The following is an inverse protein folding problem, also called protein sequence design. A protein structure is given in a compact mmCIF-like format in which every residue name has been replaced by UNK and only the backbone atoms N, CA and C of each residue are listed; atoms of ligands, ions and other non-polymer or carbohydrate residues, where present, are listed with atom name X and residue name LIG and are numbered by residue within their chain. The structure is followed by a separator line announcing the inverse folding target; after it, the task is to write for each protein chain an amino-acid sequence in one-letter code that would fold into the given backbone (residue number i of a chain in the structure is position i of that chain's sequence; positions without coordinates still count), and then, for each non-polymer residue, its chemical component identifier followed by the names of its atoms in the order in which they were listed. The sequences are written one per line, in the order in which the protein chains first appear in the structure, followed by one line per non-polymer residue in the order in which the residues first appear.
data_IF_846732741206
#
_entry.id   IF_846732741206
#
_cell.length_a   1.000
_cell.length_b   1.000
_cell.length_c   1.000
_cell.angle_alpha   90.00
_cell.angle_beta   90.00
_cell.angle_gamma   90.00
#
_symmetry.space_group_name_H-M   'P 1'
#
loop_
_entity.id
_entity.type
_entity.pdbx_description
1 polymer ?
#
# COMPACT_ATOMS: atom_id res chain seq x y z
N UNK A 1 -12.10 -66.83 -124.10
CA UNK A 1 -12.11 -65.48 -123.22
C UNK A 1 -12.82 -66.10 -122.37
N UNK A 2 -12.48 -66.47 -120.71
CA UNK A 2 -13.37 -65.16 -119.88
C UNK A 2 -12.91 -65.81 -118.76
N UNK A 3 -12.87 -65.01 -117.81
CA UNK A 3 -11.87 -64.26 -116.52
C UNK A 3 -12.61 -65.41 -114.74
N UNK A 4 -11.76 -64.54 -113.95
CA UNK A 4 -12.01 -64.96 -112.56
C UNK A 4 -12.98 -64.46 -111.98
N UNK A 5 -13.13 -64.51 -110.64
CA UNK A 5 -13.37 -63.92 -109.38
C UNK A 5 -13.41 -64.47 -108.11
N UNK A 6 -12.60 -63.69 -107.06
CA UNK A 6 -12.36 -63.58 -105.38
C UNK A 6 -13.15 -64.41 -104.54
N UNK A 7 -12.40 -64.87 -103.22
CA UNK A 7 -12.96 -64.53 -102.15
C UNK A 7 -11.90 -64.66 -100.77
N UNK A 8 -12.24 -63.94 -99.75
CA UNK A 8 -11.33 -64.21 -98.64
C UNK A 8 -12.49 -64.45 -97.28
N UNK A 9 -12.09 -65.16 -97.01
CA UNK A 9 -12.51 -65.52 -95.36
C UNK A 9 -11.03 -65.51 -94.30
N UNK A 10 -11.22 -64.95 -93.10
CA UNK A 10 -10.42 -64.99 -91.99
C UNK A 10 -10.79 -66.34 -91.20
N UNK A 11 -9.71 -66.77 -90.70
CA UNK A 11 -10.06 -67.84 -89.66
C UNK A 11 -8.84 -67.62 -87.93
N UNK A 12 -9.98 -67.33 -87.46
CA UNK A 12 -9.52 -67.03 -85.81
C UNK A 12 -8.56 -68.32 -85.48
N UNK A 13 -7.39 -67.97 -84.39
CA UNK A 13 -6.63 -69.03 -84.02
C UNK A 13 -6.42 -68.56 -82.86
N UNK A 14 -6.70 -69.09 -81.68
CA UNK A 14 -7.21 -68.96 -80.23
C UNK A 14 -5.20 -68.68 -79.74
N UNK A 15 -5.00 -68.08 -78.85
CA UNK A 15 -3.71 -68.06 -78.42
C UNK A 15 -4.29 -67.86 -77.20
N UNK A 16 -3.83 -69.21 -76.23
CA UNK A 16 -4.15 -69.87 -74.41
C UNK A 16 -3.32 -68.72 -73.94
N UNK A 17 -3.85 -68.39 -73.21
CA UNK A 17 -3.13 -67.36 -72.38
C UNK A 17 -2.88 -67.79 -70.86
N UNK A 18 -1.40 -68.39 -70.53
CA UNK A 18 -1.24 -68.93 -69.41
C UNK A 18 -0.93 -67.36 -68.14
N UNK A 19 -1.66 -67.23 -67.72
CA UNK A 19 -1.26 -66.29 -66.27
C UNK A 19 -0.27 -66.90 -65.33
N UNK A 20 0.96 -66.76 -65.76
CA UNK A 20 1.85 -66.81 -64.74
C UNK A 20 1.86 -65.87 -64.05
N UNK A 21 0.48 -65.68 -62.66
CA UNK A 21 0.71 -65.16 -61.72
C UNK A 21 2.25 -65.60 -60.78
N UNK A 22 2.85 -64.87 -60.83
CA UNK A 22 3.60 -64.65 -59.60
C UNK A 22 3.13 -63.89 -58.43
N UNK A 23 2.72 -64.69 -57.80
CA UNK A 23 2.55 -63.97 -55.95
C UNK A 23 3.82 -63.94 -55.97
N UNK A 24 3.97 -62.66 -56.12
CA UNK A 24 5.39 -61.62 -54.95
C UNK A 24 4.93 -62.51 -53.61
N UNK A 25 5.28 -62.83 -52.86
CA UNK A 25 5.34 -63.22 -51.58
C UNK A 25 4.65 -62.02 -51.24
N UNK A 26 3.87 -61.92 -50.86
CA UNK A 26 3.45 -61.39 -49.71
C UNK A 26 4.72 -60.40 -48.88
N UNK A 27 4.97 -59.18 -48.76
CA UNK A 27 6.46 -58.63 -48.03
C UNK A 27 5.69 -59.30 -46.82
N UNK A 28 6.25 -60.40 -46.19
CA UNK A 28 6.52 -60.27 -44.57
C UNK A 28 7.40 -59.02 -44.31
N UNK A 29 6.19 -57.75 -43.77
CA UNK A 29 7.34 -56.63 -43.22
C UNK A 29 8.34 -57.72 -42.29
N UNK A 30 9.67 -57.71 -42.74
CA UNK A 30 10.69 -57.83 -42.09
C UNK A 30 10.30 -57.71 -40.58
N UNK A 31 10.18 -58.27 -39.80
CA UNK A 31 9.87 -57.80 -38.32
C UNK A 31 10.90 -56.94 -37.51
N UNK A 32 11.77 -57.12 -37.62
CA UNK A 32 13.29 -56.29 -37.70
C UNK A 32 13.79 -54.97 -38.62
N UNK A 33 13.02 -55.21 -39.51
CA UNK A 33 13.43 -53.51 -40.86
C UNK A 33 11.95 -52.36 -40.24
N UNK A 34 12.35 -51.66 -38.96
CA UNK A 34 11.39 -50.68 -38.32
C UNK A 34 10.78 -49.87 -39.19
N UNK A 35 12.07 -49.08 -40.08
CA UNK A 35 11.65 -48.22 -41.36
C UNK A 35 11.31 -48.10 -42.68
N UNK A 36 11.28 -49.83 -43.00
CA UNK A 36 10.68 -50.60 -44.40
C UNK A 36 11.73 -50.18 -45.28
N UNK A 37 13.30 -49.62 -45.29
CA UNK A 37 13.82 -49.42 -45.74
C UNK A 37 14.69 -50.63 -46.95
N UNK A 38 14.35 -51.49 -46.27
CA UNK A 38 14.83 -53.22 -46.80
C UNK A 38 16.10 -53.53 -46.81
N UNK A 39 16.64 -52.76 -45.54
CA UNK A 39 17.80 -53.02 -44.85
C UNK A 39 17.66 -53.23 -43.20
N UNK A 40 18.48 -54.78 -42.58
CA UNK A 40 18.72 -54.14 -40.81
C UNK A 40 19.67 -53.06 -40.96
N UNK A 41 19.62 -52.15 -39.94
CA UNK A 41 20.43 -51.02 -39.87
C UNK A 41 20.90 -50.82 -38.50
N UNK A 42 22.04 -49.84 -38.09
CA UNK A 42 21.53 -49.55 -36.19
C UNK A 42 20.37 -48.37 -36.22
N UNK A 43 19.37 -47.91 -37.41
CA UNK A 43 18.58 -47.23 -37.91
C UNK A 43 17.39 -48.25 -37.32
N UNK A 44 17.27 -49.14 -37.64
CA UNK A 44 16.38 -50.46 -37.00
C UNK A 44 16.12 -51.10 -35.61
N UNK A 45 17.48 -51.16 -35.31
CA UNK A 45 17.81 -51.42 -33.80
C UNK A 45 17.55 -49.96 -33.08
N UNK A 46 17.33 -49.09 -33.52
CA UNK A 46 16.85 -47.29 -32.81
C UNK A 46 15.75 -47.42 -32.76
N UNK A 47 14.71 -47.77 -33.80
CA UNK A 47 13.24 -47.46 -34.24
C UNK A 47 12.98 -48.75 -33.29
N UNK A 48 13.78 -50.07 -33.05
CA UNK A 48 13.07 -51.73 -32.38
C UNK A 48 13.27 -50.31 -30.77
N UNK A 49 14.70 -50.03 -30.49
CA UNK A 49 14.77 -49.51 -29.16
C UNK A 49 13.64 -48.58 -28.70
N UNK A 50 12.77 -47.30 -30.21
CA UNK A 50 11.78 -46.24 -29.77
C UNK A 50 10.45 -47.18 -29.37
N UNK A 51 10.30 -48.29 -29.89
CA UNK A 51 9.19 -49.23 -29.28
C UNK A 51 8.79 -49.19 -28.29
N UNK A 52 10.25 -49.75 -27.16
CA UNK A 52 10.32 -49.97 -25.66
C UNK A 52 10.08 -48.45 -25.30
N UNK A 53 9.86 -47.31 -25.68
CA UNK A 53 9.18 -46.83 -25.13
C UNK A 53 10.34 -44.91 -24.33
N UNK A 54 11.62 -45.04 -24.95
CA UNK A 54 12.53 -44.03 -24.60
C UNK A 54 12.59 -43.42 -26.36
N UNK A 55 12.69 -42.44 -26.14
CA UNK A 55 12.99 -40.97 -26.94
C UNK A 55 14.30 -40.53 -26.69
N UNK A 56 15.17 -40.11 -27.57
CA UNK A 56 16.03 -38.93 -27.56
C UNK A 56 15.83 -37.94 -28.25
N UNK A 57 14.98 -36.55 -27.22
CA UNK A 57 14.54 -35.83 -27.45
C UNK A 57 15.80 -34.28 -28.37
N UNK A 58 17.14 -34.05 -27.48
CA UNK A 58 17.74 -33.25 -27.92
C UNK A 58 18.89 -33.48 -28.66
N UNK A 59 18.65 -35.18 -29.41
CA UNK A 59 19.66 -35.50 -29.88
C UNK A 59 21.06 -35.49 -29.63
N UNK A 60 21.37 -35.82 -28.31
CA UNK A 60 22.55 -35.78 -27.67
C UNK A 60 23.05 -36.85 -27.44
N UNK A 61 22.51 -38.47 -27.95
CA UNK A 61 23.01 -39.51 -28.24
C UNK A 61 23.11 -40.06 -26.46
N UNK A 62 21.75 -39.07 -25.57
CA UNK A 62 21.20 -39.64 -24.33
C UNK A 62 19.74 -40.03 -24.23
N UNK A 63 19.59 -41.22 -23.97
CA UNK A 63 17.79 -41.58 -23.81
C UNK A 63 17.33 -40.60 -23.14
N UNK A 64 16.00 -39.75 -23.26
CA UNK A 64 14.92 -39.14 -22.46
C UNK A 64 15.01 -40.02 -20.88
N UNK A 65 14.79 -41.21 -20.77
CA UNK A 65 15.02 -41.80 -19.79
C UNK A 65 15.73 -41.73 -18.39
N UNK A 66 17.62 -41.67 -19.03
CA UNK A 66 18.35 -41.75 -18.18
C UNK A 66 19.23 -40.09 -18.36
N UNK A 67 18.18 -39.19 -19.42
CA UNK A 67 18.42 -38.03 -19.23
C UNK A 67 17.44 -36.75 -18.71
N UNK A 68 18.42 -36.36 -17.39
CA UNK A 68 18.07 -35.36 -16.47
C UNK A 68 17.64 -34.42 -17.05
N UNK A 69 17.81 -33.19 -18.41
CA UNK A 69 17.77 -32.27 -18.90
C UNK A 69 17.87 -32.25 -20.85
N UNK A 70 16.45 -32.83 -21.16
CA UNK A 70 16.18 -32.83 -22.67
C UNK A 70 16.08 -31.06 -23.41
N UNK A 71 16.36 -30.32 -22.71
CA UNK A 71 15.41 -29.00 -23.07
C UNK A 71 16.66 -28.30 -23.41
N UNK A 72 17.32 -28.29 -24.41
CA UNK A 72 18.24 -27.32 -25.64
C UNK A 72 17.84 -25.66 -24.95
N UNK A 73 17.04 -25.31 -24.79
CA UNK A 73 16.73 -23.80 -24.18
C UNK A 73 17.23 -23.71 -22.74
N UNK A 74 17.61 -24.63 -21.92
CA UNK A 74 17.35 -24.62 -20.29
C UNK A 74 18.89 -24.25 -20.11
N UNK A 75 19.05 -23.05 -19.74
CA UNK A 75 20.00 -22.20 -18.99
C UNK A 75 21.85 -23.31 -18.78
N UNK A 76 21.10 -24.27 -18.22
CA UNK A 76 22.01 -25.28 -17.43
C UNK A 76 22.34 -26.54 -18.03
N UNK A 77 21.80 -26.00 -19.86
CA UNK A 77 21.92 -27.42 -21.14
C UNK A 77 23.36 -28.03 -21.36
N UNK A 78 23.36 -29.09 -20.88
CA UNK A 78 25.04 -29.96 -21.42
C UNK A 78 24.41 -31.49 -21.97
N UNK A 79 25.24 -31.78 -23.07
CA UNK A 79 24.96 -32.91 -23.78
C UNK A 79 24.66 -34.23 -22.50
N UNK A 80 25.42 -34.19 -21.69
CA UNK A 80 25.17 -35.60 -20.76
C UNK A 80 24.83 -34.59 -19.53
N UNK A 81 23.72 -34.25 -18.89
CA UNK A 81 23.69 -33.61 -17.71
C UNK A 81 23.31 -34.47 -16.66
N UNK A 82 23.54 -34.37 -15.52
CA UNK A 82 23.53 -35.08 -14.38
C UNK A 82 22.96 -34.17 -13.60
N UNK A 83 22.08 -33.34 -13.65
CA UNK A 83 21.02 -32.65 -12.74
C UNK A 83 19.45 -32.17 -14.12
N UNK A 84 18.67 -31.94 -13.03
CA UNK A 84 17.60 -31.66 -13.93
C UNK A 84 17.87 -29.98 -14.87
N UNK A 85 16.94 -29.87 -15.96
CA UNK A 85 16.46 -28.79 -16.21
C UNK A 85 16.49 -27.47 -15.65
N UNK A 86 17.40 -26.50 -15.74
CA UNK A 86 16.89 -25.15 -14.98
C UNK A 86 17.09 -24.08 -16.11
N UNK A 87 15.55 -23.23 -15.68
CA UNK A 87 15.43 -21.91 -16.45
C UNK A 87 16.31 -21.11 -15.50
N UNK A 88 16.29 -19.73 -16.70
CA UNK A 88 16.57 -18.13 -15.77
C UNK A 88 15.14 -17.71 -15.45
N UNK A 89 15.43 -17.45 -14.18
CA UNK A 89 14.54 -16.59 -13.43
C UNK A 89 14.07 -15.22 -13.74
N UNK A 90 13.10 -14.37 -13.23
CA UNK A 90 13.38 -12.96 -13.61
C UNK A 90 14.56 -12.37 -13.08
N UNK A 91 15.33 -12.59 -12.63
CA UNK A 91 16.62 -12.08 -11.89
C UNK A 91 17.65 -12.40 -13.13
N UNK A 92 17.49 -13.13 -13.67
CA UNK A 92 18.54 -13.52 -14.65
C UNK A 92 19.20 -14.91 -14.52
N UNK A 93 18.64 -15.31 -13.46
CA UNK A 93 19.76 -16.65 -12.58
C UNK A 93 19.18 -17.69 -12.97
N UNK A 94 20.34 -18.36 -13.45
CA UNK A 94 19.79 -20.33 -13.99
C UNK A 94 19.41 -20.77 -12.64
N UNK A 95 18.48 -21.43 -12.18
CA UNK A 95 17.73 -21.77 -11.46
C UNK A 95 17.74 -21.51 -10.51
N UNK A 96 17.19 -20.31 -10.43
CA UNK A 96 16.68 -19.41 -9.70
C UNK A 96 15.26 -19.50 -9.18
N UNK A 97 15.15 -18.97 -7.57
CA UNK A 97 13.79 -19.27 -7.02
C UNK A 97 12.80 -17.83 -7.71
N UNK A 98 13.12 -16.89 -8.39
CA UNK A 98 12.63 -15.36 -8.21
C UNK A 98 11.57 -15.73 -8.91
N UNK A 99 9.96 -15.33 -8.18
CA UNK A 99 8.77 -15.61 -9.41
C UNK A 99 8.50 -13.83 -9.96
N UNK A 100 9.28 -13.16 -8.93
CA UNK A 100 9.28 -11.86 -9.75
C UNK A 100 9.69 -10.57 -9.43
N UNK A 101 9.93 -9.67 -10.06
CA UNK A 101 10.81 -8.19 -9.97
C UNK A 101 10.09 -7.20 -10.44
N UNK A 102 9.39 -6.72 -9.96
CA UNK A 102 7.98 -5.90 -10.66
C UNK A 102 8.63 -4.49 -10.85
N UNK A 103 9.46 -3.89 -10.19
CA UNK A 103 10.18 -2.56 -10.64
C UNK A 103 11.54 -2.84 -10.93
N UNK A 104 12.04 -3.85 -11.37
CA UNK A 104 13.59 -3.89 -11.95
C UNK A 104 14.49 -3.50 -10.92
N UNK A 105 14.38 -4.37 -10.09
CA UNK A 105 15.46 -3.10 -8.89
C UNK A 105 16.38 -4.55 -8.75
N UNK A 106 16.33 -5.44 -9.24
CA UNK A 106 17.42 -7.08 -8.87
C UNK A 106 17.10 -7.68 -7.48
N UNK A 107 16.01 -7.35 -6.88
CA UNK A 107 15.61 -7.95 -5.72
C UNK A 107 14.27 -8.50 -6.17
N UNK A 108 14.13 -10.08 -5.37
CA UNK A 108 12.38 -10.63 -5.56
C UNK A 108 11.74 -10.00 -4.63
N UNK A 109 10.63 -10.00 -5.24
CA UNK A 109 9.23 -9.68 -4.85
C UNK A 109 8.85 -9.96 -3.28
N UNK A 110 9.52 -11.26 -3.22
CA UNK A 110 8.83 -12.07 -1.88
C UNK A 110 9.97 -11.62 -0.93
N UNK A 111 10.82 -10.97 -0.92
CA UNK A 111 12.42 -10.50 -0.18
C UNK A 111 12.78 -8.84 -0.66
N UNK A 112 11.78 -8.38 -1.35
CA UNK A 112 11.84 -7.31 -1.52
C UNK A 112 11.06 -5.92 -0.70
N UNK A 113 11.80 -5.39 0.33
CA UNK A 113 10.99 -4.74 1.36
C UNK A 113 10.29 -3.17 0.26
N UNK A 114 10.46 -2.97 -0.32
CA UNK A 114 10.17 -1.56 -1.40
C UNK A 114 10.13 -2.03 -2.73
N UNK A 115 9.25 -2.68 -3.14
CA UNK A 115 8.35 -3.12 -4.61
C UNK A 115 7.98 -1.82 -5.38
N UNK A 116 8.75 -0.94 -6.02
CA UNK A 116 8.69 -0.09 -6.74
C UNK A 116 9.88 0.98 -6.23
N UNK A 117 9.30 2.39 -6.13
CA UNK A 117 10.64 3.63 -6.01
C UNK A 117 10.37 4.09 -4.71
N UNK A 118 11.64 4.10 -4.08
CA UNK A 118 11.86 4.68 -3.18
C UNK A 118 11.96 6.60 -3.14
N UNK A 119 10.90 7.03 -2.78
CA UNK A 119 10.73 8.87 -2.73
C UNK A 119 12.55 9.58 -1.72
N UNK A 120 12.23 10.25 -2.40
CA UNK A 120 13.69 10.94 -1.37
C UNK A 120 13.55 11.00 -0.10
N UNK A 121 12.73 10.82 0.45
CA UNK A 121 12.53 10.03 2.25
C UNK A 121 12.66 8.95 2.77
N UNK A 122 13.11 8.31 1.73
CA UNK A 122 13.47 6.44 1.57
C UNK A 122 12.02 5.69 2.16
N UNK A 123 10.60 6.53 1.52
CA UNK A 123 9.22 5.39 1.98
C UNK A 123 9.15 5.31 0.33
N UNK A 124 8.86 3.75 0.88
CA UNK A 124 8.32 2.79 -0.89
C UNK A 124 7.21 3.30 -1.13
N UNK A 125 6.94 3.93 -2.20
CA UNK A 125 6.04 4.73 -3.10
C UNK A 125 5.38 5.69 -2.27
N UNK A 126 6.35 6.16 -1.69
CA UNK A 126 5.65 7.73 -0.76
C UNK A 126 5.28 8.90 -1.05
N UNK A 127 5.14 9.61 -0.13
CA UNK A 127 4.36 10.98 -1.21
C UNK A 127 5.69 12.08 -1.01
N UNK A 128 6.63 11.28 -0.96
CA UNK A 128 8.05 12.52 -1.27
C UNK A 128 8.27 13.84 -0.53
N UNK A 129 8.56 14.77 -0.43
CA UNK A 129 9.12 15.45 0.57
C UNK A 129 7.67 16.56 0.63
N UNK A 130 7.47 16.94 1.73
CA UNK A 130 6.37 17.90 1.86
C UNK A 130 7.20 19.52 1.97
N UNK A 131 8.01 19.89 2.19
CA UNK A 131 8.37 21.13 2.09
C UNK A 131 9.78 20.92 1.75
N UNK A 132 9.79 21.85 0.89
CA UNK A 132 11.25 21.77 -0.44
C UNK A 132 11.54 22.95 -0.74
N UNK A 133 12.88 23.77 -0.04
CA UNK A 133 13.20 25.07 -0.40
C UNK A 133 14.61 25.12 -1.06
N UNK A 134 14.45 26.04 -2.10
CA UNK A 134 15.73 26.75 -2.58
C UNK A 134 16.67 27.21 -2.34
N UNK A 135 18.12 26.84 -1.58
CA UNK A 135 18.03 27.28 -0.68
C UNK A 135 19.26 28.47 -1.39
N UNK A 136 19.83 28.48 -3.03
CA UNK A 136 20.85 29.01 -4.02
C UNK A 136 20.23 27.93 -5.61
N UNK A 137 20.68 28.98 -6.20
CA UNK A 137 20.94 28.61 -7.80
C UNK A 137 21.98 29.02 -8.09
N UNK A 138 23.42 28.37 -8.63
CA UNK A 138 24.09 28.76 -9.44
C UNK A 138 23.79 29.03 -10.78
N UNK A 139 24.31 29.43 -11.06
CA UNK A 139 24.43 29.93 -12.88
C UNK A 139 25.51 30.13 -13.49
N UNK A 140 26.00 28.90 -13.87
CA UNK A 140 27.36 28.84 -14.54
C UNK A 140 27.44 29.42 -16.04
N UNK A 141 28.17 30.46 -16.28
CA UNK A 141 28.01 31.09 -17.79
C UNK A 141 29.83 30.71 -18.54
N UNK A 142 29.68 30.44 -19.46
CA UNK A 142 31.53 30.81 -20.19
C UNK A 142 31.22 31.70 -21.15
N UNK A 143 31.86 32.15 -21.66
CA UNK A 143 32.64 33.47 -22.68
C UNK A 143 33.36 33.37 -23.31
N UNK A 144 32.75 33.46 -24.67
CA UNK A 144 33.84 33.75 -26.22
C UNK A 144 33.96 35.23 -26.22
N UNK A 145 35.42 36.22 -26.44
CA UNK A 145 35.24 37.13 -26.85
C UNK A 145 35.26 36.70 -29.02
N UNK A 146 34.87 37.78 -29.50
CA UNK A 146 34.63 37.89 -30.81
C UNK A 146 35.47 39.15 -31.13
N UNK A 147 36.43 39.25 -32.06
CA UNK A 147 37.62 40.54 -32.25
C UNK A 147 36.68 41.15 -33.30
N UNK A 148 35.99 40.65 -33.93
CA UNK A 148 35.90 40.98 -35.44
C UNK A 148 34.55 41.91 -35.17
N UNK A 149 34.18 42.05 -34.15
CA UNK A 149 32.71 42.93 -33.87
C UNK A 149 33.61 43.48 -32.42
N UNK A 150 34.80 43.14 -31.80
CA UNK A 150 34.95 44.10 -30.50
C UNK A 150 33.96 43.20 -29.05
N UNK A 151 33.60 42.57 -28.76
CA UNK A 151 32.62 42.43 -28.35
C UNK A 151 32.71 40.59 -27.17
N UNK A 152 32.06 40.45 -26.08
CA UNK A 152 32.06 39.35 -25.73
C UNK A 152 30.47 38.70 -25.89
N UNK A 153 30.51 37.46 -26.01
CA UNK A 153 29.71 36.82 -26.18
C UNK A 153 29.82 35.26 -24.57
N UNK A 154 28.43 36.12 -23.75
CA UNK A 154 28.35 34.77 -22.66
C UNK A 154 27.21 33.90 -22.69
N UNK A 155 27.31 33.15 -22.25
CA UNK A 155 26.05 31.89 -22.38
C UNK A 155 26.47 31.18 -21.57
N UNK A 156 24.31 30.78 -21.00
CA UNK A 156 25.04 29.83 -19.78
C UNK A 156 25.25 28.38 -20.10
N UNK A 157 25.95 27.60 -19.76
CA UNK A 157 26.22 26.90 -19.87
C UNK A 157 25.62 25.50 -18.46
N UNK A 158 25.06 25.80 -17.39
CA UNK A 158 24.80 25.03 -16.48
C UNK A 158 23.91 26.03 -15.15
N UNK A 159 23.36 25.37 -14.64
CA UNK A 159 22.64 25.74 -13.48
C UNK A 159 22.56 24.66 -12.44
N UNK A 160 23.18 24.78 -11.46
CA UNK A 160 23.26 24.07 -9.83
C UNK A 160 22.41 24.46 -9.20
N UNK A 161 21.58 23.57 -8.21
CA UNK A 161 20.20 24.27 -7.52
C UNK A 161 21.02 23.49 -6.29
N UNK A 162 21.24 24.25 -4.82
CA UNK A 162 20.77 23.56 -3.41
C UNK A 162 19.43 23.80 -2.96
N UNK A 163 18.89 22.31 -3.19
CA UNK A 163 17.60 22.58 -2.44
C UNK A 163 17.79 21.97 -0.66
N UNK A 164 17.00 22.29 0.21
CA UNK A 164 16.44 21.71 1.27
C UNK A 164 15.49 20.84 1.08
N UNK A 165 14.97 19.88 1.81
CA UNK A 165 13.61 19.56 1.80
C UNK A 165 13.36 18.80 3.50
N UNK A 166 11.79 19.02 4.02
CA UNK A 166 11.64 17.91 5.21
C UNK A 166 10.80 17.20 4.77
N UNK A 167 11.43 16.15 5.18
CA UNK A 167 10.41 14.60 4.94
C UNK A 167 9.57 14.45 6.47
N UNK A 168 8.73 14.79 6.51
CA UNK A 168 7.55 14.78 7.51
C UNK A 168 7.30 13.42 7.67
N UNK A 169 7.56 12.77 8.74
CA UNK A 169 7.37 11.46 9.52
C UNK A 169 5.89 10.96 8.19
N UNK A 170 6.13 10.22 7.66
CA UNK A 170 4.96 9.30 6.76
C UNK A 170 4.32 8.69 8.28
N UNK A 171 3.36 8.83 8.68
CA UNK A 171 2.75 8.07 9.80
C UNK A 171 2.33 6.53 8.92
N UNK A 172 3.22 6.07 10.09
CA UNK A 172 3.78 4.24 9.42
C UNK A 172 2.87 3.49 10.81
N UNK A 173 3.03 3.85 11.83
CA UNK A 173 2.00 2.90 12.87
C UNK A 173 1.42 3.89 13.92
N UNK A 174 0.68 3.93 14.79
CA UNK A 174 0.63 4.54 15.85
C UNK A 174 1.27 4.59 17.26
N UNK A 175 1.96 5.82 17.96
CA UNK A 175 2.82 6.07 18.10
C UNK A 175 3.92 7.02 17.38
N UNK A 176 3.58 7.14 16.10
CA UNK A 176 4.07 8.72 15.38
C UNK A 176 3.56 9.31 15.81
N UNK A 177 4.30 10.65 15.04
CA UNK A 177 3.67 11.74 15.42
C UNK A 177 2.79 12.13 13.96
N UNK A 178 1.79 12.95 14.17
CA UNK A 178 0.81 13.12 13.12
C UNK A 178 0.98 14.45 13.01
N UNK A 179 1.57 15.48 11.87
CA UNK A 179 1.44 16.73 11.34
C UNK A 179 0.30 17.11 10.97
N UNK A 180 -0.35 18.05 12.07
CA UNK A 180 -2.28 18.53 10.97
C UNK A 180 -1.59 20.16 11.60
N UNK A 181 -2.22 21.23 10.41
CA UNK A 181 -2.04 22.51 10.81
C UNK A 181 -0.36 22.94 10.97
N UNK A 182 0.42 22.55 10.76
CA UNK A 182 1.95 22.95 11.28
C UNK A 182 1.96 22.93 12.81
N UNK A 183 1.22 21.21 13.77
CA UNK A 183 1.52 20.75 14.74
C UNK A 183 1.69 19.32 14.66
N UNK A 184 2.90 18.90 15.57
CA UNK A 184 2.87 17.56 15.41
C UNK A 184 2.12 17.25 16.64
N UNK A 185 1.02 16.05 16.41
CA UNK A 185 0.40 15.34 17.08
C UNK A 185 0.79 14.03 17.32
N UNK A 186 0.66 13.91 19.23
CA UNK A 186 1.42 12.62 19.21
C UNK A 186 0.05 11.67 19.50
N UNK A 187 0.40 10.10 19.05
CA UNK A 187 -0.40 8.72 19.02
C UNK A 187 -0.44 8.17 19.72
N UNK A 188 -1.40 7.28 19.66
CA UNK A 188 -1.48 5.89 20.78
C UNK A 188 -2.61 5.02 20.31
N UNK A 189 -1.80 3.90 19.81
CA UNK A 189 -2.46 2.75 20.33
C UNK A 189 -3.36 1.55 21.71
N UNK A 190 -4.61 2.03 21.27
CA UNK A 190 -6.12 1.81 22.32
C UNK A 190 -6.79 0.49 21.53
N UNK A 191 -6.18 -0.25 21.72
CA UNK A 191 -7.32 -1.88 21.24
C UNK A 191 -6.88 -2.18 20.02
N UNK A 192 -7.38 -1.94 18.81
CA UNK A 192 -7.55 -2.02 17.06
C UNK A 192 -7.38 -0.57 16.87
N UNK A 193 -7.57 0.85 17.77
CA UNK A 193 -7.58 1.90 17.10
C UNK A 193 -6.47 2.77 17.45
N UNK A 194 -6.30 4.07 16.97
CA UNK A 194 -5.54 4.65 16.76
C UNK A 194 -5.88 5.96 16.81
N UNK A 195 -5.37 6.75 18.54
CA UNK A 195 -5.85 7.79 18.80
C UNK A 195 -5.01 8.71 19.12
N UNK A 196 -4.84 9.89 18.46
CA UNK A 196 -4.48 11.07 19.32
C UNK A 196 -4.29 11.26 20.98
N UNK A 197 -3.07 11.05 21.29
CA UNK A 197 -2.65 11.15 22.65
C UNK A 197 -3.08 12.83 23.47
N UNK A 198 -3.18 13.60 22.59
CA UNK A 198 -3.60 15.10 23.28
C UNK A 198 -5.20 15.67 22.30
N UNK A 199 -5.16 16.60 23.11
CA UNK A 199 -6.48 17.43 22.39
C UNK A 199 -6.45 17.89 20.95
N UNK A 200 -7.08 18.34 20.25
CA UNK A 200 -7.19 18.78 18.71
C UNK A 200 -6.87 20.12 19.50
N UNK A 201 -6.50 20.63 18.86
CA UNK A 201 -5.83 22.50 18.94
C UNK A 201 -5.74 22.87 17.46
N UNK A 202 -6.71 22.72 16.23
CA UNK A 202 -6.71 23.39 15.16
C UNK A 202 -7.87 24.74 15.20
N UNK A 203 -7.33 25.73 14.79
CA UNK A 203 -7.82 26.65 14.99
C UNK A 203 -8.11 27.53 13.80
N UNK A 204 -8.96 27.35 12.88
CA UNK A 204 -9.24 28.23 11.76
C UNK A 204 -10.03 29.90 12.08
N UNK A 205 -10.81 30.10 13.17
CA UNK A 205 -11.13 31.37 13.62
C UNK A 205 -10.96 31.15 15.14
N UNK A 206 -11.69 32.08 16.12
CA UNK A 206 -11.70 32.23 17.10
C UNK A 206 -13.05 33.06 17.72
N UNK A 207 -14.07 32.92 18.34
CA UNK A 207 -15.18 33.26 18.37
C UNK A 207 -15.10 33.55 19.70
N UNK A 208 -15.86 34.51 20.29
CA UNK A 208 -16.34 35.33 21.93
C UNK A 208 -16.85 34.50 22.58
N UNK A 209 -17.11 34.40 23.81
CA UNK A 209 -18.14 32.98 24.74
C UNK A 209 -19.05 33.86 24.65
N UNK A 210 -19.81 34.67 24.08
CA UNK A 210 -21.45 34.74 23.71
C UNK A 210 -21.67 34.22 22.92
N UNK A 211 -20.93 33.78 21.17
CA UNK A 211 -21.59 33.31 20.37
C UNK A 211 -21.93 31.82 20.56
N UNK A 212 -23.15 31.11 20.03
CA UNK A 212 -23.93 29.90 19.99
C UNK A 212 -24.47 29.55 19.29
N UNK A 213 -24.78 28.42 18.66
CA UNK A 213 -25.34 28.11 17.61
C UNK A 213 -25.49 26.29 17.90
N UNK A 214 -26.30 26.01 17.32
CA UNK A 214 -26.22 24.23 17.22
C UNK A 214 -26.00 23.93 15.69
N UNK A 215 -26.21 25.14 15.11
CA UNK A 215 -26.28 24.48 13.50
C UNK A 215 -24.53 25.78 12.80
N UNK A 216 -23.77 26.64 13.43
CA UNK A 216 -22.80 27.35 12.95
C UNK A 216 -21.36 27.27 13.70
N UNK A 217 -20.83 26.57 13.17
CA UNK A 217 -19.59 25.95 13.76
C UNK A 217 -18.98 27.57 14.58
N UNK A 218 -18.16 27.19 15.87
CA UNK A 218 -17.94 27.69 17.07
C UNK A 218 -16.60 26.96 17.62
N UNK A 219 -15.20 28.05 17.33
CA UNK A 219 -14.17 27.62 18.20
C UNK A 219 -13.96 28.62 19.34
N UNK A 220 -13.45 28.01 20.41
CA UNK A 220 -13.52 29.00 21.92
C UNK A 220 -12.31 27.94 22.29
N UNK A 221 -11.36 28.86 23.16
CA UNK A 221 -10.10 28.84 24.24
C UNK A 221 -10.53 29.24 25.24
N UNK A 222 -10.17 28.39 26.32
CA UNK A 222 -10.73 28.64 27.69
C UNK A 222 -10.13 30.03 28.38
N UNK A 223 -10.88 30.59 28.85
CA UNK A 223 -10.42 32.26 29.49
C UNK A 223 -10.32 32.72 28.11
N UNK A 224 -10.28 32.74 27.32
CA UNK A 224 -10.53 33.45 26.12
C UNK A 224 -11.39 34.33 25.41
N UNK A 225 -11.36 35.43 25.88
CA UNK A 225 -12.53 36.40 24.59
C UNK A 225 -12.13 37.48 23.33
N UNK A 226 -11.16 37.43 23.12
CA UNK A 226 -10.76 37.59 21.65
C UNK A 226 -11.21 37.17 20.67
N UNK A 227 -10.84 37.25 19.41
CA UNK A 227 -11.31 37.17 17.97
C UNK A 227 -10.02 36.57 16.90
N UNK A 228 -8.74 37.43 17.63
CA UNK A 228 -7.69 37.10 17.44
C UNK A 228 -6.95 35.63 17.40
N UNK A 229 -6.48 34.86 16.48
CA UNK A 229 -6.14 33.73 16.40
C UNK A 229 -4.76 33.41 17.27
N UNK A 230 -3.67 34.53 16.72
CA UNK A 230 -2.52 34.20 17.19
C UNK A 230 -2.15 34.89 18.86
N UNK A 231 -3.19 35.87 19.37
CA UNK A 231 -3.25 36.31 20.48
C UNK A 231 -4.06 35.12 21.30
N UNK A 232 -4.76 34.16 20.57
CA UNK A 232 -5.74 32.86 21.22
C UNK A 232 -4.90 31.69 21.29
N UNK A 233 -3.49 31.54 20.71
CA UNK A 233 -3.22 30.52 20.53
C UNK A 233 -1.40 31.02 21.70
N UNK A 234 -1.42 31.64 21.77
CA UNK A 234 -0.18 32.36 22.69
C UNK A 234 -0.65 32.30 24.24
N UNK A 235 -1.96 31.71 24.47
CA UNK A 235 -2.71 31.95 25.98
C UNK A 235 -1.89 30.01 26.24
N UNK A 236 -1.89 30.14 27.28
CA UNK A 236 -1.42 28.98 28.60
C UNK A 236 -2.62 28.08 28.44
N UNK A 237 -4.12 28.42 28.37
CA UNK A 237 -5.41 27.29 27.84
C UNK A 237 -4.95 26.73 26.56
N UNK A 238 -4.70 27.63 25.33
CA UNK A 238 -4.69 27.15 24.42
C UNK A 238 -3.58 25.97 24.40
N UNK A 239 -2.39 26.38 25.24
CA UNK A 239 -0.81 25.18 25.02
C UNK A 239 -0.81 24.08 25.79
N UNK A 240 -1.83 24.28 26.99
CA UNK A 240 -2.08 22.88 27.75
C UNK A 240 -3.70 22.19 27.16
N UNK A 241 -4.57 22.86 26.55
CA UNK A 241 -6.00 22.16 26.73
C UNK A 241 -6.27 22.04 25.26
N UNK A 242 -5.80 22.82 24.30
CA UNK A 242 -6.14 23.18 22.73
C UNK A 242 -7.58 23.80 23.07
N UNK A 243 -8.34 23.35 22.31
CA UNK A 243 -9.71 24.46 21.54
C UNK A 243 -10.67 23.31 22.18
N UNK A 244 -11.71 24.06 22.68
CA UNK A 244 -12.99 23.91 22.68
C UNK A 244 -14.01 24.25 21.31
N UNK A 245 -14.75 22.98 20.73
CA UNK A 245 -15.58 22.95 19.81
C UNK A 245 -16.76 22.84 19.69
N UNK A 246 -18.06 23.40 19.55
CA UNK A 246 -19.10 23.20 19.16
C UNK A 246 -19.49 22.49 18.46
N UNK A 247 -20.94 21.33 18.41
CA UNK A 247 -20.56 19.80 17.44
C UNK A 247 -20.49 20.11 16.06
N UNK A 248 -21.30 21.63 15.53
CA UNK A 248 -20.89 21.93 14.31
C UNK A 248 -19.41 22.23 13.46
N UNK A 249 -18.61 22.82 14.54
CA UNK A 249 -17.48 22.58 14.46
C UNK A 249 -16.98 21.07 14.38
N UNK A 250 -16.81 20.40 15.33
CA UNK A 250 -16.29 18.94 15.25
C UNK A 250 -16.35 17.66 13.96
N UNK A 251 -18.13 19.11 13.14
CA UNK A 251 -18.53 18.01 12.20
C UNK A 251 -17.38 18.73 10.28
N UNK A 252 -16.56 20.05 10.72
CA UNK A 252 -16.33 20.68 9.56
C UNK A 252 -15.09 19.61 9.02
N UNK A 253 -15.03 20.14 7.68
CA UNK A 253 -13.95 19.02 7.51
C UNK A 253 -12.79 19.56 7.62
N UNK A 254 -11.69 19.11 7.59
CA UNK A 254 -10.37 19.35 8.06
C UNK A 254 -9.97 19.26 9.91
N UNK A 255 -11.19 19.12 10.39
CA UNK A 255 -10.57 19.10 11.82
C UNK A 255 -9.72 18.08 12.43
N UNK A 256 -9.82 16.82 11.74
CA UNK A 256 -8.42 16.23 11.46
C UNK A 256 -7.87 15.76 10.37
N UNK A 257 -6.72 15.46 10.57
CA UNK A 257 -6.03 15.57 9.06
C UNK A 257 -6.38 13.88 8.56
N UNK A 258 -5.96 13.68 7.02
CA UNK A 258 -6.03 13.03 6.25
C UNK A 258 -6.21 11.68 6.85
N UNK A 259 -7.31 10.92 6.49
CA UNK A 259 -7.03 9.43 7.10
C UNK A 259 -7.38 9.53 8.37
N UNK A 260 -7.78 10.55 9.32
CA UNK A 260 -8.13 10.52 10.68
C UNK A 260 -9.60 11.48 10.41
N UNK A 261 -10.62 10.95 11.76
CA UNK A 261 -11.86 11.24 11.89
C UNK A 261 -12.10 11.38 13.46
N UNK A 262 -13.15 12.49 13.84
CA UNK A 262 -13.79 12.38 15.01
C UNK A 262 -14.76 11.37 15.21
N UNK A 263 -14.15 10.96 16.65
CA UNK A 263 -14.97 9.31 16.46
C UNK A 263 -16.22 9.05 16.71
N UNK A 264 -16.94 8.20 16.26
CA UNK A 264 -18.22 8.09 16.72
C UNK A 264 -18.66 7.33 17.90
N UNK A 265 -19.81 7.54 18.45
CA UNK A 265 -19.80 6.54 19.91
C UNK A 265 -19.42 5.44 19.77
N UNK A 266 -19.80 4.69 18.80
CA UNK A 266 -18.81 3.17 19.10
C UNK A 266 -17.65 2.91 19.11
N UNK A 267 -16.79 3.68 18.21
CA UNK A 267 -15.64 4.11 18.94
C UNK A 267 -14.71 4.23 19.81
N UNK A 268 -16.01 5.12 20.62
CA UNK A 268 -15.39 5.35 22.17
C UNK A 268 -16.42 4.32 22.83
N UNK A 269 -17.32 3.34 22.76
CA UNK A 269 -17.43 2.41 23.14
C UNK A 269 -16.64 1.41 23.42
N UNK A 270 -15.58 1.25 21.95
CA UNK A 270 -14.76 0.02 21.88
C UNK A 270 -13.46 0.19 22.75
N UNK A 271 -12.81 1.71 22.28
CA UNK A 271 -12.26 2.27 23.12
C UNK A 271 -12.27 1.80 24.77
N UNK A 272 -13.60 2.34 25.52
CA UNK A 272 -13.57 1.81 27.59
C UNK A 272 -14.13 0.44 27.51
N UNK A 273 -14.68 -0.39 26.37
CA UNK A 273 -14.82 -1.84 26.47
C UNK A 273 -13.02 -2.73 26.56
N UNK A 274 -12.24 -2.10 25.58
CA UNK A 274 -10.91 -2.44 25.70
C UNK A 274 -10.58 -2.05 27.05
N UNK A 275 -10.02 -0.98 27.38
CA UNK A 275 -9.89 -0.55 28.77
C UNK A 275 -10.70 -1.11 30.27
N UNK A 276 -11.26 -2.01 29.67
CA UNK A 276 -12.12 -3.14 31.19
C UNK A 276 -13.64 -2.48 31.28
N UNK A 277 -13.98 -1.76 30.45
CA UNK A 277 -15.10 -1.48 30.67
C UNK A 277 -15.43 0.24 31.32
N UNK A 278 -16.80 0.95 30.79
CA UNK A 278 -16.78 2.00 32.03
C UNK A 278 -16.58 3.11 33.11
N UNK A 279 -16.66 1.80 34.01
CA UNK A 279 -16.61 1.98 35.53
C UNK A 279 -14.82 2.14 36.10
N UNK A 280 -14.01 1.72 34.91
CA UNK A 280 -12.63 2.08 34.78
C UNK A 280 -11.85 2.59 34.51
N UNK A 281 -12.49 2.66 32.83
CA UNK A 281 -11.87 3.40 31.74
C UNK A 281 -11.04 4.87 31.94
N UNK A 282 -11.94 5.34 32.82
CA UNK A 282 -11.78 6.40 32.82
C UNK A 282 -10.62 7.26 33.90
N UNK A 283 -10.30 6.28 34.81
CA UNK A 283 -8.89 6.12 35.22
C UNK A 283 -7.70 6.19 34.46
N UNK A 284 -8.01 4.91 33.82
CA UNK A 284 -6.83 4.99 32.56
C UNK A 284 -6.78 5.57 31.61
N UNK A 285 -7.20 6.87 31.87
CA UNK A 285 -7.54 7.64 30.55
C UNK A 285 -7.40 8.73 30.96
N UNK A 286 -7.25 9.04 32.10
CA UNK A 286 -7.07 10.71 33.18
C UNK A 286 -5.29 10.28 33.15
N UNK A 287 -5.26 12.01 32.77
CA UNK A 287 -3.47 11.97 33.11
C UNK A 287 -3.34 11.81 34.45
N UNK A 288 -2.10 11.27 34.86
CA UNK A 288 -1.96 11.06 36.84
C UNK A 288 -1.35 11.95 37.18
N UNK A 289 -1.69 12.21 38.59
CA UNK A 289 -1.23 12.89 39.28
C UNK A 289 -2.27 14.32 39.06
N UNK A 290 -1.40 15.91 39.63
CA UNK A 290 -2.70 16.57 40.10
C UNK A 290 -1.78 18.24 38.84
N UNK A 291 -0.87 17.91 38.23
CA UNK A 291 -0.71 18.74 37.41
C UNK A 291 -1.56 19.97 36.65
N UNK A 292 -2.69 19.45 36.16
CA UNK A 292 -3.95 19.98 35.59
C UNK A 292 -5.21 19.47 35.95
N UNK A 293 -5.74 17.96 37.02
CA UNK A 293 -6.55 17.63 37.17
C UNK A 293 -6.65 18.09 39.11
N UNK A 294 -7.64 18.35 39.51
CA UNK A 294 -8.10 18.69 41.00
C UNK A 294 -7.84 17.87 41.71
N UNK A 295 -7.75 17.60 42.53
CA UNK A 295 -8.14 16.57 44.00
C UNK A 295 -9.61 16.01 43.81
N UNK A 296 -9.91 15.16 44.00
CA UNK A 296 -9.03 14.04 43.93
C UNK A 296 -8.15 12.80 43.46
N UNK A 297 -8.40 13.69 41.92
CA UNK A 297 -8.31 12.69 40.59
C UNK A 297 -8.24 11.00 40.86
N UNK A 298 -9.67 10.87 41.07
CA UNK A 298 -9.57 9.24 41.53
C UNK A 298 -8.82 8.16 40.47
N UNK A 299 -8.86 7.48 40.98
CA UNK A 299 -7.96 6.14 40.13
C UNK A 299 -7.17 6.80 38.78
N UNK A 300 -6.64 8.19 38.77
CA UNK A 300 -5.89 8.05 37.18
C UNK A 300 -4.67 7.79 37.50
N UNK A 301 -4.52 7.17 36.57
CA UNK A 301 -3.17 5.85 36.20
C UNK A 301 -2.60 6.66 34.98
N UNK A 302 -3.10 7.45 33.99
CA UNK A 302 -3.01 7.15 32.73
C UNK A 302 -2.53 6.23 32.02
N UNK A 303 -2.58 5.09 32.24
CA UNK A 303 -1.81 3.32 32.18
C UNK A 303 -2.50 3.11 30.52
N UNK A 304 -3.68 4.00 29.94
CA UNK A 304 -3.68 3.89 28.48
C UNK A 304 -3.60 4.80 27.76
N UNK A 305 -2.06 5.70 28.32
CA UNK A 305 -0.98 6.90 27.26
C UNK A 305 -2.50 7.88 26.23
N UNK A 306 -3.75 7.62 26.87
CA UNK A 306 -4.60 8.25 26.05
C UNK A 306 -4.63 10.23 26.91
N UNK A 307 -3.80 10.47 28.22
CA UNK A 307 -3.86 11.59 28.64
C UNK A 307 -4.80 12.34 28.64
N UNK A 308 -6.05 12.19 28.99
CA UNK A 308 -7.37 12.99 28.92
C UNK A 308 -6.68 14.13 29.68
N UNK A 309 -7.07 15.40 29.87
CA UNK A 309 -6.87 16.52 30.32
C UNK A 309 -8.52 17.14 30.69
N UNK A 310 -8.67 18.11 31.44
CA UNK A 310 -9.64 18.57 32.19
C UNK A 310 -9.89 20.13 31.65
N UNK A 311 -9.81 20.32 30.65
CA UNK A 311 -10.25 21.40 29.27
C UNK A 311 -11.85 21.90 29.68
N UNK A 312 -12.50 21.45 30.56
CA UNK A 312 -13.29 22.10 30.86
C UNK A 312 -14.54 21.99 29.43
N UNK A 313 -15.51 23.24 29.60
CA UNK A 313 -16.16 23.45 28.87
C UNK A 313 -16.45 24.94 28.36
N UNK A 314 -17.40 24.98 27.27
CA UNK A 314 -17.24 26.63 27.04
C UNK A 314 -19.26 26.60 26.55
N UNK A 315 -19.83 27.35 27.01
CA UNK A 315 -21.00 27.96 26.92
C UNK A 315 -21.38 29.14 26.80
N UNK A 316 -22.46 29.72 26.14
CA UNK A 316 -22.49 30.97 25.75
C UNK A 316 -22.32 31.98 27.11
N UNK A 317 -22.95 31.66 28.14
CA UNK A 317 -22.56 31.80 29.63
C UNK A 317 -21.19 32.07 30.61
N UNK A 318 -20.37 31.64 29.81
CA UNK A 318 -19.15 31.37 30.26
C UNK A 318 -18.21 29.75 29.88
N UNK A 319 -17.29 29.97 30.95
CA UNK A 319 -16.52 28.25 30.62
C UNK A 319 -16.54 27.81 32.26
N UNK A 320 -16.61 26.79 32.20
CA UNK A 320 -16.89 25.85 33.64
C UNK A 320 -15.67 24.49 33.96
N UNK A 321 -15.65 24.14 34.79
CA UNK A 321 -15.03 22.92 34.83
C UNK A 321 -13.61 22.42 34.65
N UNK A 322 -12.84 23.28 34.26
CA UNK A 322 -11.62 23.30 34.06
C UNK A 322 -10.96 23.10 35.53
N UNK A 323 -9.85 21.88 35.09
CA UNK A 323 -9.61 21.26 36.21
C UNK A 323 -10.26 19.90 36.77
N UNK A 324 -11.45 20.13 36.58
CA UNK A 324 -12.41 19.28 36.93
C UNK A 324 -12.73 18.17 36.29
N UNK A 325 -12.99 18.65 34.91
CA UNK A 325 -13.69 17.72 33.80
C UNK A 325 -12.96 17.93 32.53
N UNK A 326 -13.10 16.94 31.83
CA UNK A 326 -12.87 16.41 30.61
C UNK A 326 -14.00 16.44 29.53
N UNK A 327 -14.01 16.64 28.51
CA UNK A 327 -15.48 16.58 27.59
C UNK A 327 -14.91 16.18 26.40
N UNK A 328 -14.90 15.49 25.69
CA UNK A 328 -14.66 15.15 24.09
C UNK A 328 -15.71 15.05 23.02
N UNK A 329 -15.97 15.43 22.08
CA UNK A 329 -17.51 15.17 20.87
C UNK A 329 -17.11 13.71 20.56
N UNK A 330 -18.37 13.53 20.30
CA UNK A 330 -18.63 12.34 19.17
C UNK A 330 -19.30 13.15 17.76
N UNK A 331 -18.69 12.55 16.80
CA UNK A 331 -19.40 12.46 15.56
C UNK A 331 -20.92 11.73 15.63
N UNK A 332 -21.36 11.44 16.64
CA UNK A 332 -22.89 10.63 16.41
C UNK A 332 -23.58 11.53 17.41
N UNK A 333 -24.81 11.89 16.92
CA UNK A 333 -26.20 12.84 16.67
C UNK A 333 -26.53 11.80 18.05
N UNK A 334 -27.23 12.25 18.83
CA UNK A 334 -27.71 11.61 20.25
C UNK A 334 -29.19 12.55 19.53
N UNK A 335 -29.53 13.10 19.02
CA UNK A 335 -30.98 13.83 18.60
C UNK A 335 -30.98 14.65 17.53
N UNK A 336 -32.02 15.44 17.73
CA UNK A 336 -31.77 16.63 16.46
C UNK A 336 -31.48 17.83 16.69
N UNK A 337 -30.67 18.11 18.09
CA UNK A 337 -30.70 19.06 18.72
C UNK A 337 -29.09 18.66 19.66
N UNK A 338 -28.97 17.67 20.07
CA UNK A 338 -27.80 16.98 20.43
C UNK A 338 -27.17 15.91 20.02
N UNK A 339 -26.09 15.78 20.62
CA UNK A 339 -25.04 15.01 20.38
C UNK A 339 -24.24 14.00 21.73
N UNK A 340 -23.87 12.93 21.10
CA UNK A 340 -23.33 12.22 21.96
C UNK A 340 -21.66 12.46 22.67
N UNK A 341 -21.32 12.73 23.66
CA UNK A 341 -20.10 13.39 24.05
C UNK A 341 -19.42 12.12 25.11
N UNK A 342 -18.15 12.09 25.25
CA UNK A 342 -17.51 11.07 26.50
C UNK A 342 -16.89 12.24 27.83
N UNK A 343 -17.33 11.93 29.16
CA UNK A 343 -17.20 12.82 29.53
C UNK A 343 -16.16 12.02 31.22
N UNK A 344 -14.89 12.94 31.36
CA UNK A 344 -13.57 12.25 32.39
C UNK A 344 -14.17 13.13 33.53
N UNK A 345 -14.35 12.75 35.20
CA UNK A 345 -13.89 13.82 36.30
C UNK A 345 -13.30 13.46 37.54
N UNK A 346 -13.05 14.40 37.54
CA UNK A 346 -11.89 14.24 39.06
C UNK A 346 -11.95 13.11 40.19
N UNK A 347 -13.71 13.38 40.24
CA UNK A 347 -13.92 12.42 41.48
C UNK A 347 -14.25 11.22 41.25
N UNK A 348 -14.02 10.77 40.30
CA UNK A 348 -14.59 9.37 40.00
C UNK A 348 -13.57 8.41 38.81
N UNK A 349 -13.33 7.14 38.85
CA UNK A 349 -12.55 6.76 37.42
C UNK A 349 -13.52 5.65 36.14
N UNK A 350 -14.43 6.27 36.46
CA UNK A 350 -15.49 5.85 35.36
C UNK A 350 -15.30 6.74 33.88
N UNK A 351 -15.75 6.27 32.78
CA UNK A 351 -16.10 7.04 31.67
C UNK A 351 -17.97 7.60 31.97
N UNK A 352 -17.88 8.88 31.63
CA UNK A 352 -19.39 8.94 31.22
C UNK A 352 -19.92 8.96 29.54
N UNK A 353 -20.78 8.28 29.13
CA UNK A 353 -21.13 8.25 27.92
C UNK A 353 -22.40 9.45 28.22
N UNK A 354 -22.38 10.47 28.09
CA UNK A 354 -23.19 11.72 28.10
C UNK A 354 -23.95 12.20 26.86
N UNK A 355 -25.43 13.15 26.98
CA UNK A 355 -25.38 13.75 25.24
C UNK A 355 -26.14 15.13 26.08
N UNK A 356 -25.42 16.06 25.47
CA UNK A 356 -26.04 17.23 25.63
C UNK A 356 -26.21 18.70 24.00
N UNK A 357 -26.47 19.75 24.36
CA UNK A 357 -26.79 20.49 23.21
C UNK A 357 -25.58 20.91 22.31
N UNK A 358 -25.75 20.72 21.32
CA UNK A 358 -24.70 20.93 20.07
C UNK A 358 -24.04 22.31 20.16
N UNK A 359 -24.41 23.37 21.10
CA UNK A 359 -23.67 24.41 21.16
C UNK A 359 -22.92 24.47 21.87
N UNK A 360 -22.94 23.72 23.26
CA UNK A 360 -21.53 23.37 23.89
C UNK A 360 -20.40 23.67 23.27
N UNK A 361 -19.23 23.96 23.62
CA UNK A 361 -17.85 23.86 23.16
C UNK A 361 -17.27 22.98 24.09
N UNK A 362 -16.90 21.76 23.55
CA UNK A 362 -16.10 20.60 24.68
C UNK A 362 -14.84 20.47 23.33
N UNK A 363 -13.80 19.56 23.94
CA UNK A 363 -12.42 19.34 23.18
C UNK A 363 -12.98 17.74 22.99
N UNK A 364 -11.68 17.74 21.32
CA UNK A 364 -12.01 16.68 19.73
C UNK A 364 -11.15 16.32 20.38
N UNK A 365 -11.03 14.87 19.41
CA UNK A 365 -9.61 13.84 19.71
C UNK A 365 -10.15 13.39 18.22
N UNK A 366 -8.63 13.08 17.46
CA UNK A 366 -8.90 12.52 16.18
C UNK A 366 -8.59 11.21 16.15
N UNK A 367 -9.20 10.37 15.82
CA UNK A 367 -9.31 8.57 15.97
C UNK A 367 -8.71 7.98 14.05
N UNK A 368 -8.43 7.26 14.24
CA UNK A 368 -8.29 6.26 12.67
C UNK A 368 -8.31 4.81 13.19
N UNK A 369 -8.84 4.31 12.16
CA UNK A 369 -9.14 2.78 12.20
C UNK A 369 -8.15 1.72 11.97
#
# INVERSE_FOLDING_TARGET
MKNFTNFTLALLVTFIVTPFTFQAQTTCPNPYDGNSDGAITINDLLDLLGLFGDTDSDSDGIWDSVDDCVDVSACNYDSNPTVPCNYIDVLGICGGGCAGDADGDGICDDVDTCVGILDECGVCNGPGPTNIIIESITILYDSVYAEAIDNWFVFEVGADTVMSYVCDPVFAACGDLVTHDGYDYSTVQIGDQCWFSENCRYLPSVSPISASSNTIPYYYVYDYNGTDIASAQSTSNYLTYGVLYNWPAVMEPGICPSGWHIPTDSEWTQLTGFLGGESVAGGKMKEAGYAHWFSPNTGATNSSEFTGLPGGNAYSGGFLYNGDNGCWWSSSASGSSTAWFSSLGSSHDDVYRVSDDRHYGFSARCVRD
#
